data_IF_077622963185
#
_entry.id   IF_077622963185
#
_cell.length_a   1.000
_cell.length_b   1.000
_cell.length_c   1.000
_cell.angle_alpha   90.00
_cell.angle_beta   90.00
_cell.angle_gamma   90.00
#
_symmetry.space_group_name_H-M   'P 1'
#
loop_
_entity.id
_entity.type
_entity.pdbx_description
1 polymer ?
#
# COMPACT_ATOMS: atom_id res chain seq x y z
N UNK A 1 -5.04 -0.65 3.26
CA UNK A 1 -4.93 -1.85 3.93
C UNK A 1 -4.23 -2.51 2.87
N UNK A 2 -3.00 -3.55 3.05
CA UNK A 2 -2.65 -4.33 2.43
C UNK A 2 -3.13 -5.81 2.73
N UNK A 3 -3.95 -6.51 2.11
CA UNK A 3 -4.23 -8.05 1.52
C UNK A 3 -2.77 -8.60 1.93
N UNK A 4 -3.54 -9.52 2.93
CA UNK A 4 -2.07 -10.74 3.57
C UNK A 4 -2.39 -12.25 3.06
N UNK A 5 -1.70 -13.36 3.33
CA UNK A 5 -2.36 -14.84 3.62
C UNK A 5 -2.86 -14.72 4.80
N UNK A 6 -3.02 -14.09 5.39
CA UNK A 6 -4.08 -13.87 6.67
C UNK A 6 -5.71 -14.25 6.04
N UNK A 7 -5.65 -13.41 5.06
CA UNK A 7 -7.14 -12.99 4.08
C UNK A 7 -7.10 -14.01 3.35
N UNK A 8 -6.54 -15.25 3.18
CA UNK A 8 -6.83 -16.58 2.20
C UNK A 8 -7.89 -17.38 3.44
N UNK A 9 -8.43 -18.06 2.27
CA UNK A 9 -9.54 -18.76 3.33
C UNK A 9 -10.77 -19.32 2.05
N UNK A 10 -12.04 -19.77 3.30
CA UNK A 10 -13.05 -19.96 2.10
C UNK A 10 -13.91 -19.03 2.95
N UNK A 11 -14.90 -18.57 2.07
CA UNK A 11 -15.71 -17.41 2.17
C UNK A 11 -16.80 -18.17 1.61
N UNK A 12 -18.23 -18.05 2.33
CA UNK A 12 -19.41 -18.00 2.31
C UNK A 12 -20.62 -16.79 2.35
N UNK A 13 -21.03 -16.42 0.94
CA UNK A 13 -21.76 -15.62 0.73
C UNK A 13 -23.46 -15.76 1.36
N UNK A 14 -24.14 -15.36 1.38
CA UNK A 14 -25.73 -15.91 1.68
C UNK A 14 -26.28 -14.57 1.18
N UNK A 15 -27.36 -14.60 -0.23
CA UNK A 15 -28.11 -13.75 -0.66
C UNK A 15 -29.86 -13.99 -0.16
N UNK A 16 -30.00 -12.78 0.46
CA UNK A 16 -31.29 -13.31 1.47
C UNK A 16 -32.47 -11.98 0.47
N UNK A 17 -33.86 -12.64 0.31
CA UNK A 17 -34.84 -11.78 -0.36
C UNK A 17 -35.80 -12.40 0.33
N UNK A 18 -37.15 -11.36 -0.22
CA UNK A 18 -38.46 -11.86 0.15
C UNK A 18 -39.11 -13.47 -0.41
N UNK A 19 -38.33 -13.79 -1.13
CA UNK A 19 -39.18 -15.72 -1.59
C UNK A 19 -38.10 -16.54 -1.67
N UNK A 20 -36.48 -16.17 -0.74
CA UNK A 20 -35.80 -17.32 -0.41
C UNK A 20 -34.63 -16.73 -0.71
N UNK A 21 -33.69 -17.65 0.25
CA UNK A 21 -32.70 -17.33 0.50
C UNK A 21 -31.67 -18.46 -0.57
N UNK A 22 -30.17 -17.51 -1.13
CA UNK A 22 -29.22 -18.30 -2.28
C UNK A 22 -27.68 -18.23 -1.66
N UNK A 23 -27.11 -19.23 -1.61
CA UNK A 23 -25.57 -19.37 -0.95
C UNK A 23 -24.43 -20.13 -1.62
N UNK A 24 -23.38 -19.37 -1.51
CA UNK A 24 -22.68 -19.89 -2.49
C UNK A 24 -20.78 -19.49 -1.89
N UNK A 25 -19.86 -21.04 -2.47
CA UNK A 25 -18.45 -20.87 -1.41
C UNK A 25 -17.78 -20.64 -2.11
N UNK A 26 -16.56 -19.04 -1.76
CA UNK A 26 -15.73 -19.16 -2.28
C UNK A 26 -14.27 -19.69 -1.92
N UNK A 27 -13.57 -20.15 -2.60
CA UNK A 27 -12.48 -20.40 -2.21
C UNK A 27 -11.25 -19.53 -2.90
N UNK A 28 -10.67 -18.68 -1.62
CA UNK A 28 -9.63 -17.41 -1.97
C UNK A 28 -8.23 -17.66 -1.15
N UNK A 29 -7.67 -18.28 -2.52
CA UNK A 29 -6.50 -18.47 -2.43
C UNK A 29 -5.31 -17.56 -2.27
N UNK A 30 -4.74 -16.37 -1.69
CA UNK A 30 -4.02 -15.33 -1.67
C UNK A 30 -2.71 -15.70 -1.18
N UNK A 31 -1.88 -15.77 -3.09
CA UNK A 31 -0.45 -16.31 -2.90
C UNK A 31 -0.04 -15.37 -2.44
N UNK A 32 0.88 -14.59 -1.78
CA UNK A 32 1.28 -13.42 -1.20
C UNK A 32 2.12 -12.66 -2.38
N UNK A 33 1.42 -11.78 -3.03
CA UNK A 33 1.85 -10.97 -3.89
C UNK A 33 2.59 -9.83 -3.52
N UNK A 34 4.05 -10.13 -2.73
CA UNK A 34 5.15 -9.52 -2.74
C UNK A 34 5.11 -8.39 -4.16
N UNK A 35 4.25 -7.72 -4.23
CA UNK A 35 4.34 -6.45 -4.98
C UNK A 35 5.08 -5.66 -3.59
N UNK A 36 6.50 -5.57 -4.12
CA UNK A 36 7.93 -5.00 -3.41
C UNK A 36 7.59 -3.93 -4.37
N UNK A 37 6.61 -2.98 -3.90
CA UNK A 37 6.50 -1.55 -4.76
C UNK A 37 8.03 -1.54 -4.66
N UNK A 38 8.52 -0.60 -5.90
CA UNK A 38 9.99 -0.60 -5.95
C UNK A 38 10.27 0.32 -4.71
N UNK A 39 11.18 -0.61 -3.93
CA UNK A 39 11.15 0.56 -2.61
C UNK A 39 12.12 2.10 -2.99
N UNK A 40 10.74 2.59 -2.90
CA UNK A 40 10.70 4.07 -3.94
C UNK A 40 12.42 4.02 -3.62
N UNK A 41 13.29 4.68 -4.77
CA UNK A 41 14.59 4.81 -4.49
C UNK A 41 14.74 5.96 -3.73
N UNK A 42 15.46 6.02 -2.57
CA UNK A 42 15.73 6.26 -1.47
C UNK A 42 16.01 7.78 -2.57
N UNK A 43 15.90 9.44 -2.33
CA UNK A 43 16.10 10.91 -3.58
C UNK A 43 17.19 10.69 -2.70
N UNK A 44 18.43 10.43 -3.73
CA UNK A 44 19.87 10.94 -3.67
C UNK A 44 19.89 11.95 -4.06
N UNK A 45 20.98 12.93 -4.16
CA UNK A 45 21.06 14.58 -4.39
C UNK A 45 21.69 14.11 -5.83
N UNK A 46 21.19 14.82 -7.10
CA UNK A 46 21.91 14.60 -8.30
C UNK A 46 23.51 15.24 -7.91
N UNK A 47 23.72 16.44 -7.36
CA UNK A 47 24.50 17.14 -7.08
C UNK A 47 25.69 16.85 -5.86
N UNK A 48 26.11 17.52 -5.17
CA UNK A 48 26.64 17.55 -3.89
C UNK A 48 25.99 18.33 -3.39
N UNK A 49 25.16 18.89 -2.52
CA UNK A 49 24.36 19.92 -1.81
C UNK A 49 25.98 20.89 -1.80
N UNK A 50 25.30 22.36 -1.57
CA UNK A 50 26.10 23.81 -1.51
C UNK A 50 25.21 24.47 -0.52
N UNK A 51 26.23 24.66 0.13
CA UNK A 51 25.93 26.41 1.44
C UNK A 51 26.20 27.28 0.82
N UNK A 52 24.74 27.73 0.74
CA UNK A 52 24.56 29.54 0.56
C UNK A 52 24.54 30.21 1.46
N UNK A 53 24.99 31.14 1.61
CA UNK A 53 25.30 32.28 2.83
C UNK A 53 24.53 33.22 2.51
N UNK A 54 23.47 33.51 2.71
CA UNK A 54 22.80 34.98 2.30
C UNK A 54 23.46 36.06 3.34
N UNK A 55 24.33 36.93 2.32
CA UNK A 55 25.11 38.32 3.03
C UNK A 55 24.38 39.41 3.65
N UNK A 56 23.18 38.86 4.88
CA UNK A 56 23.17 39.97 5.10
C UNK A 56 23.43 40.34 6.71
N UNK A 57 24.59 41.39 5.99
CA UNK A 57 25.76 42.28 6.62
C UNK A 57 24.59 43.43 7.73
N UNK A 58 24.96 42.46 8.60
CA UNK A 58 24.60 42.99 10.23
C UNK A 58 25.99 43.79 10.30
N UNK A 59 25.44 45.07 9.70
CA UNK A 59 26.72 46.78 10.21
C UNK A 59 26.46 46.90 11.61
N UNK A 60 27.42 46.68 11.99
CA UNK A 60 28.25 47.45 13.74
C UNK A 60 27.89 48.79 13.80
#
# INVERSE_FOLDING_TARGET
>A
AQLTKKDSGTYKLTAKNVKGDSSATIQLNIEGINYKMPDGLAPSFINKPSIKQDAKTVTV
#
